data_IF_228190583007
#
_entry.id   IF_228190583007
#
_cell.length_a   1.000
_cell.length_b   1.000
_cell.length_c   1.000
_cell.angle_alpha   90.00
_cell.angle_beta   90.00
_cell.angle_gamma   90.00
#
_symmetry.space_group_name_H-M   'P 1'
#
loop_
_entity.id
_entity.type
_entity.pdbx_description
1 polymer ?
#
# COMPACT_ATOMS: atom_id res chain seq x y z
N UNK A 1 3.23 -7.42 19.49
CA UNK A 1 3.43 -5.80 19.34
C UNK A 1 3.13 -4.92 20.39
N UNK A 2 1.77 -5.30 21.12
CA UNK A 2 1.23 -4.31 22.68
C UNK A 2 2.60 -3.94 23.36
N UNK A 3 3.00 -5.52 23.91
CA UNK A 3 4.13 -5.09 24.95
C UNK A 3 5.27 -4.45 24.51
N UNK A 4 5.40 -4.35 23.16
CA UNK A 4 6.92 -3.57 23.15
C UNK A 4 6.35 -2.40 23.21
N UNK A 5 5.21 -1.99 22.53
CA UNK A 5 4.90 -0.57 22.44
C UNK A 5 4.86 -0.05 23.85
N UNK A 6 4.30 -0.94 25.24
CA UNK A 6 4.30 -0.41 25.97
C UNK A 6 5.95 -0.34 26.94
N UNK A 7 6.79 -0.85 26.30
CA UNK A 7 7.77 -0.74 27.02
C UNK A 7 9.00 -0.20 26.35
N UNK A 8 8.47 0.40 24.92
CA UNK A 8 9.17 1.68 24.22
C UNK A 8 8.74 2.85 24.50
N UNK A 9 7.48 3.07 25.00
CA UNK A 9 7.16 4.21 24.99
C UNK A 9 7.30 5.31 25.19
N UNK A 10 8.60 5.37 26.26
CA UNK A 10 9.65 6.85 26.39
C UNK A 10 10.63 7.02 25.92
N UNK A 11 11.08 5.95 25.03
CA UNK A 11 12.26 6.11 23.88
C UNK A 11 12.20 7.13 22.86
N UNK A 12 10.65 8.04 23.04
CA UNK A 12 10.65 8.84 22.03
C UNK A 12 10.55 8.38 20.28
N UNK A 13 10.66 7.23 19.84
CA UNK A 13 11.23 7.04 18.65
C UNK A 13 9.89 5.91 18.21
N UNK A 14 8.70 6.30 17.70
CA UNK A 14 7.71 5.93 16.82
C UNK A 14 7.34 4.50 16.59
N UNK A 15 6.50 3.34 16.97
CA UNK A 15 6.34 2.08 15.97
C UNK A 15 5.47 2.64 15.13
N UNK A 16 5.84 1.47 13.86
CA UNK A 16 4.62 1.54 12.69
C UNK A 16 4.58 0.58 12.77
N UNK A 17 3.08 0.12 13.30
CA UNK A 17 2.72 -1.45 12.83
C UNK A 17 2.22 -1.35 11.18
N UNK A 18 2.19 -1.85 10.85
CA UNK A 18 2.01 -1.81 8.91
C UNK A 18 1.27 -3.33 8.94
N UNK A 19 -0.20 -3.37 8.62
CA UNK A 19 -0.80 -4.47 8.28
C UNK A 19 -1.67 -4.62 7.29
N UNK A 20 -0.38 -5.53 6.05
CA UNK A 20 -1.16 -5.38 4.57
C UNK A 20 -2.45 -6.54 4.79
N UNK A 21 -3.44 -6.62 3.64
CA UNK A 21 -4.52 -7.23 4.01
C UNK A 21 -5.90 -7.21 4.91
N UNK A 22 -5.81 -6.20 5.83
CA UNK A 22 -6.05 -5.62 6.59
C UNK A 22 -7.42 -5.99 7.03
N UNK A 23 -8.41 -6.40 6.07
CA UNK A 23 -9.57 -6.87 5.88
C UNK A 23 -9.50 -8.39 6.87
N UNK A 24 -8.75 -9.24 6.15
CA UNK A 24 -8.82 -10.36 7.08
C UNK A 24 -9.00 -10.83 8.63
N UNK A 25 -7.90 -9.36 9.44
CA UNK A 25 -8.13 -9.38 10.89
C UNK A 25 -9.03 -8.52 11.23
N UNK A 26 -9.79 -7.69 10.67
CA UNK A 26 -10.93 -6.91 10.80
C UNK A 26 -12.43 -7.47 10.83
N UNK A 27 -12.55 -8.70 9.50
CA UNK A 27 -13.23 -8.92 9.21
C UNK A 27 -14.12 -10.18 10.29
N UNK A 28 -12.74 -10.55 10.74
CA UNK A 28 -13.33 -12.05 12.30
C UNK A 28 -13.96 -11.56 13.59
N UNK A 29 -14.69 -11.88 13.80
CA UNK A 29 -15.96 -10.82 14.62
C UNK A 29 -14.72 -11.34 16.11
N UNK A 30 -14.26 -11.94 16.27
CA UNK A 30 -13.27 -12.54 17.65
C UNK A 30 -12.01 -11.33 17.93
N UNK A 31 -11.54 -11.33 16.36
CA UNK A 31 -9.98 -9.94 16.26
C UNK A 31 -10.47 -8.63 16.47
N UNK A 32 -11.83 -8.26 15.54
CA UNK A 32 -12.16 -7.05 15.23
C UNK A 32 -12.15 -6.11 16.95
N UNK A 33 -12.63 -6.37 17.74
CA UNK A 33 -12.89 -6.24 19.22
C UNK A 33 -11.59 -5.76 19.39
N UNK A 34 -10.47 -6.58 19.64
CA UNK A 34 -9.06 -6.65 19.57
C UNK A 34 -8.53 -5.64 18.91
N UNK A 35 -8.46 -5.54 17.61
CA UNK A 35 -8.19 -4.52 16.71
C UNK A 35 -8.65 -3.33 17.14
N UNK A 36 -9.58 -2.98 17.64
CA UNK A 36 -10.20 -1.28 17.59
C UNK A 36 -9.58 -0.78 19.14
N UNK A 37 -9.32 -1.71 20.04
CA UNK A 37 -8.83 -1.60 21.36
C UNK A 37 -7.63 -1.20 21.11
N UNK A 38 -6.68 -1.84 20.50
CA UNK A 38 -5.55 -1.51 19.92
C UNK A 38 -4.76 -0.64 19.70
N UNK A 39 -5.54 -0.54 18.52
CA UNK A 39 -5.41 1.15 17.88
C UNK A 39 -5.51 2.57 19.06
N UNK A 40 -6.22 2.51 19.48
CA UNK A 40 -6.80 3.18 20.71
C UNK A 40 -5.78 3.55 21.54
N UNK A 41 -5.41 2.44 21.97
CA UNK A 41 -4.17 2.16 23.10
C UNK A 41 -2.66 2.88 22.10
N UNK A 42 -2.89 2.13 21.66
CA UNK A 42 -1.39 2.73 20.54
C UNK A 42 -1.04 4.11 20.28
N UNK A 43 -2.22 4.91 20.50
CA UNK A 43 -2.52 6.43 20.27
C UNK A 43 -1.60 6.93 21.60
N UNK A 44 -1.51 6.69 22.50
CA UNK A 44 -1.00 6.80 23.92
C UNK A 44 0.71 6.45 23.99
N UNK A 45 0.91 5.65 23.01
CA UNK A 45 2.46 4.65 23.99
C UNK A 45 2.81 5.03 21.84
N UNK A 46 2.96 5.96 21.28
CA UNK A 46 3.79 6.68 20.26
C UNK A 46 3.67 5.47 19.25
N UNK A 47 2.86 4.93 18.94
CA UNK A 47 2.87 3.49 17.70
C UNK A 47 1.18 3.89 16.93
N UNK A 48 1.99 3.94 15.66
CA UNK A 48 0.77 4.23 14.10
C UNK A 48 1.00 2.90 13.84
N UNK A 49 -0.93 2.60 13.36
CA UNK A 49 -1.79 1.40 12.84
C UNK A 49 -1.65 1.97 11.56
N UNK A 50 -0.90 1.24 10.54
CA UNK A 50 -0.62 1.41 8.94
C UNK A 50 -1.80 -0.11 8.06
N UNK A 51 -3.03 0.41 7.71
CA UNK A 51 -3.64 -0.94 7.85
C UNK A 51 -3.95 -0.82 5.68
N UNK A 52 -3.45 -1.64 5.31
CA UNK A 52 -3.80 -2.06 3.58
C UNK A 52 -4.97 -2.78 3.31
N UNK A 53 -5.58 -1.93 2.21
CA UNK A 53 -6.91 -3.02 1.93
C UNK A 53 -7.35 -2.68 0.47
N UNK A 54 -7.48 -3.92 -0.58
CA UNK A 54 -8.11 -3.85 -1.50
C UNK A 54 -9.64 -3.14 -1.58
N UNK A 55 -10.52 -3.90 -0.56
CA UNK A 55 -11.86 -3.45 -0.71
C UNK A 55 -12.14 -2.93 0.47
N UNK A 56 -12.83 -1.58 0.46
CA UNK A 56 -13.27 -1.23 2.24
C UNK A 56 -14.49 -1.86 2.40
N UNK A 57 -15.59 -2.37 1.83
CA UNK A 57 -16.69 -3.27 2.67
C UNK A 57 -16.78 -4.73 2.96
N UNK A 58 -15.28 -5.40 2.81
CA UNK A 58 -14.62 -6.10 3.38
C UNK A 58 -14.16 -5.76 4.87
N UNK A 59 -14.06 -4.42 5.44
CA UNK A 59 -14.39 -3.83 6.85
C UNK A 59 -15.30 -4.20 7.43
N UNK A 60 -15.91 -4.80 8.41
CA UNK A 60 -17.11 -5.06 9.01
C UNK A 60 -17.30 -3.73 10.21
N UNK A 61 -18.85 -3.77 10.36
CA UNK A 61 -19.21 -2.17 11.24
C UNK A 61 -18.44 -2.26 12.06
N UNK A 62 -18.13 -3.30 12.82
CA UNK A 62 -17.18 -2.90 13.98
C UNK A 62 -16.01 -2.04 13.98
N UNK A 63 -15.08 -1.98 12.68
CA UNK A 63 -14.07 -1.38 12.62
C UNK A 63 -14.52 0.15 12.45
N UNK A 64 -16.23 0.74 12.14
CA UNK A 64 -16.21 1.79 11.88
C UNK A 64 -15.76 3.14 13.25
N UNK A 65 -16.13 2.57 14.52
CA UNK A 65 -14.88 3.22 14.89
C UNK A 65 -13.37 3.76 14.84
N UNK A 66 -12.98 2.54 14.50
CA UNK A 66 -11.37 2.68 14.12
C UNK A 66 -11.49 3.56 12.81
N UNK A 67 -12.24 3.19 11.99
CA UNK A 67 -11.75 4.03 10.57
C UNK A 67 -12.20 5.60 10.83
N UNK A 68 -13.08 6.46 11.87
CA UNK A 68 -13.16 7.15 12.14
C UNK A 68 -12.00 8.16 12.91
N UNK A 69 -10.98 7.35 13.27
CA UNK A 69 -9.79 7.85 14.23
C UNK A 69 -8.84 7.99 12.87
N UNK A 70 -8.97 7.54 11.57
CA UNK A 70 -7.78 7.32 10.58
C UNK A 70 -7.91 8.91 10.27
N UNK A 71 -6.48 9.11 10.46
CA UNK A 71 -6.20 10.99 10.52
C UNK A 71 -5.83 10.92 8.63
N UNK A 72 -5.27 10.03 8.16
CA UNK A 72 -4.04 9.55 7.01
C UNK A 72 -4.75 8.71 6.24
N UNK A 73 -5.70 8.99 4.92
CA UNK A 73 -6.31 8.45 4.29
C UNK A 73 -5.33 8.31 2.98
N UNK A 74 -4.79 7.23 2.30
CA UNK A 74 -4.05 7.14 1.22
C UNK A 74 -4.60 6.64 0.21
N UNK A 75 -5.14 6.92 -0.79
CA UNK A 75 -6.24 6.45 -1.51
C UNK A 75 -5.39 5.89 -3.09
N UNK A 76 -5.32 4.87 -3.52
CA UNK A 76 -4.31 5.00 -4.78
C UNK A 76 -5.72 5.16 -6.08
N UNK A 77 -5.13 4.69 -7.13
CA UNK A 77 -6.85 4.66 -8.45
C UNK A 77 -7.83 3.61 -7.94
N UNK A 78 -8.73 4.46 -7.93
CA UNK A 78 -10.26 2.95 -7.01
C UNK A 78 -11.44 3.61 -7.86
N UNK A 79 -12.03 3.07 -8.38
CA UNK A 79 -13.55 3.03 -9.34
C UNK A 79 -14.49 3.84 -8.48
N UNK A 80 -15.09 4.55 -9.45
CA UNK A 80 -16.33 5.46 -8.47
C UNK A 80 -16.99 5.01 -7.46
N UNK A 81 -17.29 3.42 -7.17
CA UNK A 81 -17.98 3.29 -6.20
C UNK A 81 -17.26 2.68 -4.93
N UNK A 82 -15.68 2.74 -5.17
CA UNK A 82 -15.39 2.89 -3.76
C UNK A 82 -14.59 3.78 -3.17
N UNK A 83 -14.94 5.27 -4.31
CA UNK A 83 -15.11 6.53 -3.72
C UNK A 83 -16.02 6.71 -2.60
N UNK A 84 -17.35 6.48 -3.22
CA UNK A 84 -18.07 6.90 -2.38
C UNK A 84 -18.77 5.53 -1.20
N UNK A 85 -17.87 4.64 -0.92
CA UNK A 85 -17.87 3.72 0.13
C UNK A 85 -17.30 4.40 0.81
N UNK A 86 -16.12 4.76 1.14
CA UNK A 86 -15.10 5.76 1.69
C UNK A 86 -16.00 7.00 2.57
N UNK A 87 -16.79 7.40 1.33
CA UNK A 87 -17.21 8.94 2.01
C UNK A 87 -18.66 8.13 3.03
N UNK A 88 -18.80 7.49 3.27
CA UNK A 88 -19.29 6.60 4.39
C UNK A 88 -18.64 6.64 5.71
N UNK A 89 -17.26 6.79 5.82
CA UNK A 89 -16.13 6.89 6.82
C UNK A 89 -15.72 7.68 7.14
N UNK A 90 -15.23 8.83 5.93
CA UNK A 90 -14.82 10.50 6.25
C UNK A 90 -15.27 10.96 5.37
N UNK A 91 -16.02 11.93 5.64
CA UNK A 91 -17.37 13.29 5.11
C UNK A 91 -15.79 13.75 3.68
N UNK A 92 -16.42 13.82 2.45
CA UNK A 92 -15.29 14.04 1.07
C UNK A 92 -16.31 15.07 0.29
N UNK A 93 -15.81 16.26 0.47
CA UNK A 93 -16.27 17.55 -0.38
C UNK A 93 -16.36 16.77 -2.26
N UNK A 94 -16.88 17.75 -2.55
CA UNK A 94 -17.04 17.46 -4.20
C UNK A 94 -15.69 17.66 -4.95
N UNK A 95 -14.77 17.93 -4.27
CA UNK A 95 -13.81 18.41 -4.75
C UNK A 95 -12.66 17.42 -4.59
N UNK A 96 -12.90 16.77 -3.32
CA UNK A 96 -11.82 15.78 -3.33
C UNK A 96 -12.40 14.40 -3.69
N UNK A 97 -13.70 14.24 -3.75
CA UNK A 97 -14.16 12.95 -4.91
C UNK A 97 -13.54 13.32 -6.12
N UNK A 98 -14.05 14.35 -6.65
CA UNK A 98 -13.31 14.44 -7.93
C UNK A 98 -11.55 14.88 -8.50
N UNK A 99 -11.05 14.63 -7.21
CA UNK A 99 -9.55 14.76 -6.63
C UNK A 99 -9.06 13.41 -7.16
N UNK A 100 -9.89 12.39 -6.02
CA UNK A 100 -9.84 10.86 -6.10
C UNK A 100 -9.84 10.41 -7.37
N UNK A 101 -11.12 10.74 -8.07
CA UNK A 101 -11.12 9.82 -9.48
C UNK A 101 -10.17 10.43 -10.49
N UNK A 102 -9.47 11.47 -10.31
CA UNK A 102 -8.56 12.11 -11.61
C UNK A 102 -7.07 11.20 -11.74
N UNK A 103 -7.00 10.40 -10.16
CA UNK A 103 -5.22 9.51 -10.00
C UNK A 103 -5.89 8.16 -10.96
N UNK A 104 -4.30 8.36 -11.73
CA UNK A 104 -4.56 7.27 -12.90
C UNK A 104 -3.11 6.31 -12.81
N UNK A 105 -3.21 5.42 -13.30
CA UNK A 105 -2.38 4.14 -12.96
C UNK A 105 -2.07 3.75 -14.51
N UNK A 106 -0.61 3.74 -15.08
CA UNK A 106 -0.29 3.33 -16.34
C UNK A 106 0.57 1.75 -15.87
N UNK A 107 0.68 0.84 -16.38
CA UNK A 107 1.25 -0.64 -16.01
C UNK A 107 2.61 -0.40 -16.45
N UNK A 108 3.48 -0.50 -15.73
CA UNK A 108 4.84 -0.17 -16.21
C UNK A 108 5.59 1.19 -15.85
N UNK A 109 4.78 2.13 -15.48
CA UNK A 109 5.03 3.60 -15.31
C UNK A 109 5.00 3.86 -14.14
N UNK A 110 3.86 4.38 -13.99
CA UNK A 110 3.34 4.99 -12.58
C UNK A 110 2.08 4.58 -11.75
N UNK A 111 1.72 4.88 -10.51
CA UNK A 111 0.88 4.58 -9.93
C UNK A 111 0.45 6.15 -9.28
N UNK A 112 -0.68 6.68 -9.98
CA UNK A 112 -1.09 8.02 -8.75
C UNK A 112 -1.90 7.66 -7.80
N UNK A 113 -2.21 8.34 -6.90
CA UNK A 113 -3.42 8.71 -5.67
C UNK A 113 -3.24 9.51 -5.13
N UNK A 114 -4.27 9.91 -4.28
CA UNK A 114 -4.20 10.89 -3.34
C UNK A 114 -4.14 11.14 -1.69
N UNK A 115 -3.66 11.57 -1.17
CA UNK A 115 -3.55 11.85 0.56
C UNK A 115 -4.55 12.64 1.12
N UNK A 116 -5.15 12.11 1.71
CA UNK A 116 -6.57 13.17 2.79
C UNK A 116 -5.83 12.70 3.94
N UNK A 117 -6.18 14.10 4.63
CA UNK A 117 -5.51 14.23 5.85
C UNK A 117 -6.06 15.61 6.60
N UNK A 118 -6.17 16.05 7.84
CA UNK A 118 -7.12 17.76 7.95
C UNK A 118 -6.33 18.50 7.47
N UNK A 119 -5.06 18.59 7.17
CA UNK A 119 -4.16 19.75 6.72
C UNK A 119 -3.57 19.39 5.66
N UNK A 120 -4.13 18.40 5.04
CA UNK A 120 -3.37 18.24 3.48
C UNK A 120 -4.60 17.22 2.39
N UNK A 121 -4.37 17.73 0.96
CA UNK A 121 -5.37 17.13 0.04
C UNK A 121 -4.48 17.01 -0.60
N UNK A 122 -3.46 16.07 -1.49
CA UNK A 122 -2.55 16.15 -2.50
C UNK A 122 -2.86 14.60 -3.25
N UNK A 123 -2.42 15.25 -4.76
CA UNK A 123 -2.54 14.20 -5.73
C UNK A 123 -0.95 13.58 -6.10
N UNK A 124 -0.53 12.28 -5.68
CA UNK A 124 1.07 12.40 -5.63
C UNK A 124 1.13 10.85 -6.62
N UNK A 125 2.26 11.02 -7.46
CA UNK A 125 2.59 10.10 -8.08
C UNK A 125 3.66 9.36 -7.74
N UNK A 126 3.64 8.26 -7.44
CA UNK A 126 4.88 6.99 -7.32
C UNK A 126 5.26 6.27 -8.49
N UNK A 127 6.11 6.55 -8.67
CA UNK A 127 7.47 5.95 -10.00
C UNK A 127 8.26 5.16 -9.10
N UNK A 128 8.10 4.06 -9.05
CA UNK A 128 9.10 2.61 -8.43
C UNK A 128 10.27 2.58 -9.27
N UNK A 129 10.85 2.29 -8.58
CA UNK A 129 12.33 2.16 -9.15
C UNK A 129 12.02 0.26 -10.25
N UNK A 130 12.59 0.10 -11.12
CA UNK A 130 12.17 -0.77 -12.45
C UNK A 130 12.23 -2.39 -11.70
N UNK A 131 13.16 -2.40 -11.19
CA UNK A 131 13.76 -3.35 -9.80
C UNK A 131 13.03 -3.94 -8.96
N UNK A 132 12.12 -2.62 -8.20
CA UNK A 132 11.46 -2.88 -7.33
C UNK A 132 10.05 -3.59 -7.66
N UNK A 133 9.56 -2.92 -9.41
CA UNK A 133 8.75 -3.28 -9.59
C UNK A 133 8.67 -5.03 -10.02
N UNK A 134 9.87 -5.36 -11.06
CA UNK A 134 10.41 -6.69 -11.18
C UNK A 134 10.22 -7.77 -10.34
N UNK A 135 10.46 -7.42 -9.21
CA UNK A 135 11.00 -8.04 -7.80
C UNK A 135 9.62 -8.52 -7.44
N UNK A 136 8.09 -7.39 -7.47
CA UNK A 136 7.22 -7.42 -6.88
C UNK A 136 6.41 -7.96 -7.64
N UNK A 137 6.64 -8.50 -8.69
CA UNK A 137 5.68 -9.06 -10.03
C UNK A 137 5.31 -10.37 -9.20
N UNK A 138 3.69 -10.41 -9.14
CA UNK A 138 3.35 -11.69 -9.04
C UNK A 138 2.11 -12.22 -9.61
N UNK A 139 1.83 -11.61 -10.57
CA UNK A 139 0.84 -12.13 -11.65
C UNK A 139 1.15 -13.38 -12.42
N UNK A 140 0.01 -14.11 -13.14
CA UNK A 140 0.48 -15.31 -13.91
C UNK A 140 1.22 -15.28 -15.38
N UNK A 141 1.06 -14.12 -15.50
CA UNK A 141 1.42 -13.82 -17.47
C UNK A 141 3.25 -12.97 -16.76
N UNK A 142 3.57 -12.50 -15.46
CA UNK A 142 4.53 -11.99 -15.15
C UNK A 142 5.78 -12.84 -14.74
N UNK A 143 5.16 -13.76 -14.16
CA UNK A 143 6.04 -15.60 -13.61
C UNK A 143 5.57 -16.19 -15.05
N UNK A 144 5.21 -16.25 -15.82
CA UNK A 144 5.81 -16.81 -16.94
C UNK A 144 6.53 -15.98 -17.63
N UNK A 145 6.77 -14.78 -17.98
CA UNK A 145 7.53 -14.17 -18.25
C UNK A 145 8.83 -13.78 -17.85
N UNK A 146 9.17 -14.08 -16.38
CA UNK A 146 9.96 -14.13 -15.77
C UNK A 146 10.87 -15.75 -15.88
N UNK A 147 9.93 -16.63 -16.03
CA UNK A 147 10.19 -18.23 -16.72
C UNK A 147 11.02 -18.64 -17.85
N UNK A 148 10.28 -17.53 -18.89
CA UNK A 148 10.81 -17.65 -19.98
C UNK A 148 12.33 -16.91 -19.87
N UNK A 149 12.57 -15.94 -18.89
CA UNK A 149 13.53 -15.34 -19.44
C UNK A 149 15.01 -16.39 -18.96
N UNK A 150 14.27 -17.08 -17.64
CA UNK A 150 15.59 -18.13 -17.24
C UNK A 150 15.97 -19.05 -18.15
N UNK A 151 14.63 -20.03 -18.99
CA UNK A 151 14.89 -20.72 -19.66
C UNK A 151 16.16 -20.56 -20.92
N UNK A 152 15.55 -19.01 -21.15
CA UNK A 152 16.11 -18.81 -22.22
C UNK A 152 18.03 -18.29 -22.43
N UNK A 153 17.99 -17.40 -21.01
CA UNK A 153 19.55 -17.32 -20.81
C UNK A 153 20.17 -18.79 -19.75
N UNK A 154 19.28 -19.29 -19.55
CA UNK A 154 20.06 -20.47 -18.65
C UNK A 154 20.23 -19.31 -16.51
N UNK A 155 19.79 -18.91 -16.45
CA UNK A 155 20.02 -17.76 -15.42
C UNK A 155 18.72 -18.29 -13.83
N UNK A 156 19.20 -17.80 -12.66
CA UNK A 156 18.32 -17.60 -11.87
C UNK A 156 17.19 -17.07 -11.59
N UNK A 157 16.38 -17.13 -11.14
CA UNK A 157 14.86 -16.10 -11.05
C UNK A 157 15.49 -15.12 -10.74
N UNK A 158 16.62 -14.92 -9.58
CA UNK A 158 17.03 -13.33 -9.92
C UNK A 158 17.51 -12.57 -10.63
N UNK A 159 18.67 -13.62 -11.43
CA UNK A 159 18.50 -12.62 -12.73
C UNK A 159 17.83 -12.48 -13.70
N UNK A 160 16.53 -13.37 -13.48
CA UNK A 160 15.88 -12.76 -14.64
C UNK A 160 15.01 -12.04 -14.14
N UNK A 161 14.74 -11.44 -13.14
CA UNK A 161 14.41 -10.55 -12.64
C UNK A 161 14.85 -9.23 -12.76
N UNK A 162 16.02 -9.17 -12.56
CA UNK A 162 17.07 -8.16 -13.45
C UNK A 162 17.34 -7.65 -14.69
N UNK A 163 16.69 -8.70 -15.39
CA UNK A 163 16.59 -8.35 -17.10
C UNK A 163 15.21 -8.40 -17.27
N UNK A 164 14.38 -8.40 -16.51
CA UNK A 164 12.66 -8.04 -16.68
C UNK A 164 13.01 -5.87 -16.11
N UNK A 165 13.85 -6.07 -14.93
CA UNK A 165 14.27 -4.23 -14.34
C UNK A 165 14.61 -3.49 -16.12
N UNK A 166 15.86 -4.11 -16.42
CA UNK A 166 16.12 -3.84 -17.52
C UNK A 166 15.17 -3.71 -18.79
N UNK A 167 14.36 -4.54 -18.96
CA UNK A 167 13.02 -4.03 -19.99
C UNK A 167 12.25 -3.09 -19.82
N UNK A 168 11.93 -2.64 -18.43
CA UNK A 168 11.02 -1.97 -17.90
C UNK A 168 12.15 -0.63 -18.40
N UNK A 169 13.67 -0.35 -17.89
CA UNK A 169 14.08 0.85 -17.81
C UNK A 169 14.37 1.49 -19.57
N UNK A 170 14.77 0.27 -20.25
CA UNK A 170 14.82 0.81 -21.56
C UNK A 170 13.42 1.30 -22.77
N UNK A 171 11.96 0.35 -21.61
CA UNK A 171 10.67 0.88 -22.22
C UNK A 171 10.44 2.32 -21.67
N UNK A 172 11.11 2.60 -20.70
CA UNK A 172 10.96 4.49 -19.81
C UNK A 172 11.96 5.07 -20.01
N UNK A 173 13.38 5.00 -21.02
CA UNK A 173 14.15 6.02 -21.94
C UNK A 173 15.28 5.48 -20.58
N UNK A 174 15.47 5.09 -19.55
CA UNK A 174 16.06 5.34 -19.22
C UNK A 174 17.99 3.59 -18.56
N UNK A 175 18.95 4.49 -18.08
CA UNK A 175 20.10 3.65 -18.19
C UNK A 175 19.85 2.42 -17.48
N UNK A 176 20.02 1.38 -17.13
CA UNK A 176 19.96 0.16 -16.12
C UNK A 176 21.23 0.33 -15.42
N UNK A 177 21.42 0.66 -14.17
CA UNK A 177 22.93 0.62 -13.43
C UNK A 177 23.25 -0.66 -13.75
N UNK A 178 24.52 -0.91 -13.91
CA UNK A 178 25.51 -2.18 -13.87
C UNK A 178 24.99 -2.16 -11.96
N UNK A 179 24.82 -3.83 -12.30
CA UNK A 179 24.19 -4.30 -10.88
C UNK A 179 25.49 -5.55 -11.02
N UNK A 180 26.65 -5.01 -10.43
CA UNK A 180 27.62 -5.64 -9.92
C UNK A 180 27.49 -5.80 -8.81
N UNK A 181 26.75 -7.35 -9.12
CA UNK A 181 26.52 -8.60 -8.12
C UNK A 181 27.82 -9.45 -7.31
N UNK A 182 28.19 -9.07 -5.48
CA UNK A 182 29.56 -9.62 -5.21
C UNK A 182 29.02 -10.94 -5.49
#
# INVERSE_FOLDING_TARGET
MNNIAERDQYLGRPIVNVTDEGHIITKNPLLAPYVVKITKMWRKLGAWFWLATQNIDDLPRAAEPMLNMIEWWVCLSMPPDEVEKIARFRELSPAQKALMLSARKEAGKFTEGVILSKSMEVLFRAVPPSLYLALAQTEPEEKAERYQLMQQHGVSELDAAFKVAEKIDRARGIESPTLDLP
#
